data_IF_863913070573
#
_entry.id   IF_863913070573
#
_cell.length_a   1.000
_cell.length_b   1.000
_cell.length_c   1.000
_cell.angle_alpha   90.00
_cell.angle_beta   90.00
_cell.angle_gamma   90.00
#
_symmetry.space_group_name_H-M   'P 1'
#
loop_
_entity.id
_entity.type
_entity.pdbx_description
1 polymer ?
#
# COMPACT_ATOMS: atom_id res chain seq x y z
N UNK A 1 -11.87 31.18 -28.54
CA UNK A 1 -11.81 29.89 -27.33
C UNK A 1 -10.42 28.89 -27.70
N UNK A 2 -10.89 28.26 -29.36
CA UNK A 2 -9.55 27.13 -29.62
C UNK A 2 -8.06 27.64 -29.38
N UNK A 3 -7.93 29.11 -29.73
CA UNK A 3 -6.14 29.50 -29.33
C UNK A 3 -6.22 29.32 -27.92
N UNK A 4 -6.81 29.86 -26.75
CA UNK A 4 -6.72 30.00 -25.88
C UNK A 4 -6.72 28.07 -24.61
N UNK A 5 -7.70 27.54 -25.52
CA UNK A 5 -7.44 26.08 -25.33
C UNK A 5 -5.70 25.05 -25.55
N UNK A 6 -5.90 25.44 -26.75
CA UNK A 6 -4.30 25.15 -27.13
C UNK A 6 -3.24 25.54 -26.59
N UNK A 7 -3.44 26.93 -26.04
CA UNK A 7 -2.11 27.67 -25.53
C UNK A 7 -2.33 26.77 -23.74
N UNK A 8 -3.26 26.46 -23.27
CA UNK A 8 -3.01 25.83 -22.16
C UNK A 8 -2.53 24.84 -22.19
N UNK A 9 -3.31 23.78 -23.07
CA UNK A 9 -3.26 22.78 -23.14
C UNK A 9 -1.04 22.57 -23.44
N UNK A 10 -0.83 23.24 -24.65
CA UNK A 10 0.61 23.56 -24.71
C UNK A 10 1.76 23.85 -23.19
N UNK A 11 1.06 24.62 -22.66
CA UNK A 11 1.79 25.05 -21.22
C UNK A 11 1.92 24.23 -20.16
N UNK A 12 0.34 23.14 -20.21
CA UNK A 12 0.61 22.10 -19.71
C UNK A 12 1.45 20.82 -19.37
N UNK A 13 1.98 20.70 -20.94
CA UNK A 13 3.13 20.16 -21.44
C UNK A 13 4.51 20.55 -21.59
N UNK A 14 4.70 21.78 -21.58
CA UNK A 14 5.72 22.27 -21.13
C UNK A 14 6.19 22.77 -19.46
N UNK A 15 5.18 22.95 -19.00
CA UNK A 15 5.25 22.56 -17.53
C UNK A 15 5.67 21.59 -16.87
N UNK A 16 4.93 20.12 -17.28
CA UNK A 16 5.04 19.34 -16.68
C UNK A 16 7.08 18.51 -17.09
N UNK A 17 7.21 19.21 -18.38
CA UNK A 17 8.34 18.75 -19.23
C UNK A 17 9.66 19.82 -18.16
N UNK A 18 9.66 20.80 -17.38
CA UNK A 18 10.24 22.02 -17.23
C UNK A 18 10.52 21.73 -15.64
N UNK A 19 9.44 20.74 -14.72
CA UNK A 19 9.51 20.20 -13.50
C UNK A 19 10.48 18.96 -13.59
N UNK A 20 10.12 17.96 -14.58
CA UNK A 20 10.86 17.02 -14.80
C UNK A 20 12.61 17.63 -14.79
N UNK A 21 13.01 18.00 -15.36
CA UNK A 21 14.24 18.71 -15.97
C UNK A 21 15.11 19.35 -14.18
N UNK A 22 14.05 20.05 -13.99
CA UNK A 22 14.29 21.05 -12.45
C UNK A 22 14.68 19.21 -11.37
N UNK A 23 14.23 18.46 -11.59
CA UNK A 23 13.61 17.27 -10.33
C UNK A 23 15.24 16.71 -10.88
N UNK A 24 15.20 16.33 -11.75
CA UNK A 24 16.73 15.52 -12.54
C UNK A 24 17.99 16.03 -12.33
N UNK A 25 17.76 17.56 -12.97
CA UNK A 25 19.12 18.54 -12.41
C UNK A 25 19.44 18.58 -10.87
N UNK A 26 18.68 18.48 -9.71
CA UNK A 26 18.27 18.55 -8.58
C UNK A 26 18.80 17.42 -7.98
N UNK A 27 18.20 16.05 -8.91
CA UNK A 27 18.95 14.66 -8.32
C UNK A 27 20.53 14.83 -8.71
N UNK A 28 20.82 15.14 -9.46
CA UNK A 28 22.16 15.70 -9.71
C UNK A 28 23.30 16.45 -9.20
N UNK A 29 22.59 17.31 -8.10
CA UNK A 29 23.28 18.12 -6.89
C UNK A 29 23.16 19.79 -7.95
N UNK A 30 22.50 19.72 -9.08
CA UNK A 30 22.93 21.19 -9.32
C UNK A 30 21.89 22.41 -8.51
N UNK A 31 22.81 23.52 -8.25
CA UNK A 31 22.87 24.54 -7.63
C UNK A 31 21.44 25.07 -8.25
N UNK A 32 20.50 25.82 -7.42
CA UNK A 32 19.12 26.89 -7.89
C UNK A 32 19.34 28.05 -8.72
N UNK A 33 20.76 28.62 -8.20
CA UNK A 33 21.37 29.69 -9.24
C UNK A 33 21.15 29.29 -10.22
N UNK A 34 21.67 27.76 -10.96
CA UNK A 34 22.22 28.00 -12.32
C UNK A 34 20.51 27.54 -13.04
N UNK A 35 19.50 27.28 -12.33
CA UNK A 35 18.64 27.51 -13.15
C UNK A 35 17.82 28.48 -13.28
N UNK A 36 18.51 29.57 -12.98
CA UNK A 36 17.63 31.38 -12.76
C UNK A 36 17.09 31.32 -14.65
N UNK A 37 18.09 31.29 -15.32
CA UNK A 37 18.41 31.84 -16.83
C UNK A 37 17.18 30.53 -17.42
N UNK A 38 17.17 29.25 -17.73
CA UNK A 38 16.46 28.37 -18.26
C UNK A 38 15.19 28.82 -17.38
N UNK A 39 14.34 28.92 -16.57
CA UNK A 39 13.25 29.06 -15.82
C UNK A 39 13.16 30.43 -15.86
N UNK A 40 13.61 32.08 -16.77
CA UNK A 40 13.31 32.90 -17.28
C UNK A 40 12.91 33.73 -15.62
N UNK A 41 13.85 33.36 -14.45
CA UNK A 41 13.98 34.47 -13.11
C UNK A 41 14.84 34.90 -12.53
N UNK A 42 14.60 35.88 -12.33
CA UNK A 42 16.54 36.76 -11.61
C UNK A 42 17.12 36.31 -10.63
N UNK A 43 16.46 35.14 -9.77
CA UNK A 43 17.28 34.77 -8.70
C UNK A 43 16.72 33.58 -7.83
N UNK A 44 17.78 33.17 -7.19
CA UNK A 44 17.84 31.83 -7.04
C UNK A 44 16.78 31.62 -5.97
N UNK A 45 15.91 32.54 -5.71
CA UNK A 45 14.61 32.45 -4.91
C UNK A 45 13.41 32.36 -5.73
N UNK A 46 13.79 33.05 -6.68
CA UNK A 46 12.87 33.00 -7.49
C UNK A 46 12.79 31.63 -8.56
N UNK A 47 13.60 30.86 -8.71
CA UNK A 47 13.84 29.81 -9.63
C UNK A 47 13.22 28.21 -8.81
N UNK A 48 13.48 28.33 -6.89
CA UNK A 48 13.03 27.76 -5.99
C UNK A 48 11.61 27.83 -5.52
N UNK A 49 11.08 28.90 -5.64
CA UNK A 49 9.44 29.18 -5.86
C UNK A 49 8.73 28.64 -6.94
N UNK A 50 9.36 29.35 -8.48
CA UNK A 50 8.80 28.65 -9.63
C UNK A 50 8.69 27.53 -9.41
N UNK A 51 10.02 26.33 -9.03
CA UNK A 51 9.92 25.04 -9.16
C UNK A 51 8.77 24.75 -7.89
N UNK A 52 8.62 25.18 -6.68
CA UNK A 52 7.27 24.92 -5.91
C UNK A 52 6.25 25.18 -6.77
N UNK A 53 6.16 25.46 -7.56
CA UNK A 53 4.50 26.27 -8.55
C UNK A 53 4.25 25.29 -9.27
N UNK A 54 5.45 24.72 -10.10
CA UNK A 54 5.47 23.68 -11.10
C UNK A 54 4.91 22.27 -10.29
N UNK A 55 5.76 21.94 -9.48
CA UNK A 55 5.06 21.01 -8.41
C UNK A 55 3.42 20.79 -8.08
N UNK A 56 3.37 22.23 -7.41
CA UNK A 56 2.18 22.15 -6.99
C UNK A 56 0.94 21.90 -8.61
N UNK A 57 1.32 22.51 -9.81
CA UNK A 57 0.62 22.21 -10.91
C UNK A 57 0.28 20.50 -11.20
N UNK A 58 1.45 19.86 -10.90
CA UNK A 58 1.34 18.75 -11.32
C UNK A 58 0.74 18.14 -10.24
N UNK A 59 0.96 18.18 -8.89
CA UNK A 59 0.10 17.15 -8.13
C UNK A 59 -1.14 17.40 -7.67
N UNK A 60 -2.06 18.85 -7.71
CA UNK A 60 -3.10 19.20 -7.76
C UNK A 60 -3.97 18.97 -8.18
N UNK A 61 -4.90 18.75 -7.71
CA UNK A 61 -6.82 17.88 -8.08
C UNK A 61 -7.41 19.65 -8.68
N UNK A 62 -8.41 18.69 -9.91
CA UNK A 62 -9.17 20.04 -10.30
C UNK A 62 -10.30 20.91 -9.29
N UNK A 63 -9.97 22.07 -9.37
CA UNK A 63 -10.41 22.66 -8.00
C UNK A 63 -9.56 23.02 -7.23
N UNK A 64 -8.12 22.98 -6.60
CA UNK A 64 -7.37 23.17 -5.95
C UNK A 64 -6.73 24.78 -6.25
N UNK A 65 -6.27 25.64 -5.48
CA UNK A 65 -5.50 26.58 -5.78
C UNK A 65 -4.31 26.16 -5.92
N UNK A 66 -3.61 27.32 -7.12
CA UNK A 66 -1.97 26.88 -7.98
C UNK A 66 -1.31 27.16 -6.32
N UNK A 67 -1.21 27.31 -5.31
CA UNK A 67 -0.07 27.62 -4.45
C UNK A 67 0.57 26.74 -3.49
N UNK A 68 2.23 26.39 -3.61
CA UNK A 68 3.31 26.34 -3.02
C UNK A 68 2.85 25.48 -2.17
N UNK A 69 2.01 25.96 -0.81
CA UNK A 69 1.75 25.30 0.09
C UNK A 69 1.04 23.83 -0.03
N UNK A 70 0.04 23.75 -1.59
CA UNK A 70 -0.56 22.42 -1.96
C UNK A 70 0.46 21.28 -2.20
N UNK A 71 1.54 21.66 -2.66
CA UNK A 71 2.87 20.97 -2.86
C UNK A 71 2.92 20.35 -1.75
N UNK A 72 3.43 21.33 -0.76
CA UNK A 72 3.63 20.19 0.30
C UNK A 72 3.09 19.59 1.22
N UNK A 73 1.68 19.83 1.64
CA UNK A 73 0.65 19.03 1.94
C UNK A 73 0.40 18.01 1.26
N UNK A 74 0.63 17.77 -0.07
CA UNK A 74 0.34 16.56 -0.83
C UNK A 74 1.77 15.52 -0.42
N UNK A 75 2.67 16.55 -0.65
CA UNK A 75 4.29 15.90 -0.05
C UNK A 75 4.02 14.91 1.10
N UNK A 76 3.59 15.53 2.57
CA UNK A 76 3.43 15.15 3.54
C UNK A 76 2.35 14.42 3.60
N UNK A 77 1.29 14.31 2.57
CA UNK A 77 0.43 13.12 2.68
C UNK A 77 1.10 11.94 2.03
N UNK A 78 1.33 12.00 0.71
CA UNK A 78 2.60 11.05 0.71
C UNK A 78 3.93 10.20 1.42
N UNK A 79 4.35 10.97 2.02
CA UNK A 79 5.42 11.11 3.10
C UNK A 79 4.84 9.88 4.30
N UNK A 80 3.41 10.15 4.96
CA UNK A 80 2.07 10.30 5.82
C UNK A 80 2.15 8.85 5.33
N UNK A 81 1.77 8.62 4.49
CA UNK A 81 1.05 7.47 3.78
C UNK A 81 2.00 6.41 3.07
N UNK A 82 2.92 6.65 2.97
CA UNK A 82 4.36 5.24 2.73
C UNK A 82 5.24 5.41 3.95
N UNK A 83 5.23 5.96 5.05
CA UNK A 83 5.19 5.47 6.39
C UNK A 83 4.39 4.46 7.02
N UNK A 84 3.19 5.16 6.83
CA UNK A 84 1.71 3.83 7.20
C UNK A 84 1.96 2.51 6.33
N UNK A 85 2.64 2.74 5.48
CA UNK A 85 2.60 0.95 4.24
C UNK A 85 3.58 0.90 5.31
N UNK A 86 5.00 1.39 5.36
CA UNK A 86 6.25 0.53 5.83
C UNK A 86 5.84 0.45 7.25
N UNK A 87 5.01 0.73 8.26
CA UNK A 87 4.40 0.70 9.62
C UNK A 87 3.88 -0.76 9.34
N UNK A 88 3.11 -0.78 8.87
CA UNK A 88 2.26 -2.32 8.30
C UNK A 88 2.79 -3.53 7.79
N UNK A 89 3.53 -3.38 6.74
CA UNK A 89 4.92 -4.43 6.11
C UNK A 89 5.68 -4.95 7.66
N UNK A 90 6.32 -3.87 8.17
CA UNK A 90 7.12 -4.49 9.30
C UNK A 90 6.77 -5.32 10.50
N UNK A 91 5.14 -4.45 11.12
CA UNK A 91 4.05 -5.46 11.72
C UNK A 91 3.57 -7.08 11.42
N UNK A 92 3.53 -6.45 9.76
CA UNK A 92 3.10 -8.23 9.43
C UNK A 92 4.43 -9.31 9.50
N UNK A 93 5.72 -8.84 8.55
CA UNK A 93 6.96 -9.34 8.65
C UNK A 93 7.45 -10.26 10.13
N UNK A 94 6.77 -9.36 11.34
CA UNK A 94 7.41 -9.70 12.84
C UNK A 94 6.00 -10.64 13.16
N UNK A 95 4.75 -10.74 12.49
CA UNK A 95 3.78 -11.73 13.01
C UNK A 95 3.85 -12.70 11.94
N UNK A 96 4.29 -12.72 10.79
CA UNK A 96 4.82 -14.32 9.94
C UNK A 96 4.95 -15.50 10.46
N UNK A 97 6.39 -15.63 11.42
CA UNK A 97 6.79 -16.91 11.57
C UNK A 97 5.88 -17.50 12.64
N UNK A 98 5.17 -16.77 13.26
CA UNK A 98 3.76 -17.17 14.14
C UNK A 98 3.03 -17.99 13.41
N UNK A 99 2.38 -16.98 12.18
CA UNK A 99 1.47 -17.43 11.69
C UNK A 99 1.47 -18.46 10.57
N UNK A 100 2.58 -18.58 9.85
CA UNK A 100 3.31 -19.97 9.57
C UNK A 100 2.67 -21.40 10.17
N UNK A 101 3.57 -21.26 11.11
CA UNK A 101 3.12 -22.26 12.39
C UNK A 101 2.08 -22.53 12.55
N UNK A 102 1.06 -21.60 13.25
CA UNK A 102 -0.66 -21.74 13.13
C UNK A 102 -0.97 -22.43 11.76
N UNK A 103 -0.82 -22.31 10.59
CA UNK A 103 -1.18 -22.90 9.40
C UNK A 103 -0.58 -24.11 9.03
N UNK A 104 0.95 -24.42 9.35
CA UNK A 104 0.85 -25.80 9.77
C UNK A 104 0.11 -26.56 10.61
N UNK A 105 0.17 -26.05 11.74
CA UNK A 105 -1.13 -26.69 12.80
C UNK A 105 -2.97 -27.39 12.09
N UNK A 106 -3.16 -26.17 11.40
CA UNK A 106 -4.06 -25.75 10.93
C UNK A 106 -4.38 -26.95 9.35
N UNK A 107 -3.37 -26.77 8.96
CA UNK A 107 -3.09 -28.14 7.75
C UNK A 107 -3.21 -29.31 8.31
N UNK A 108 -2.45 -29.51 9.22
CA UNK A 108 -2.17 -31.00 9.71
C UNK A 108 -3.22 -31.31 10.74
N UNK A 109 -4.30 -30.78 11.23
CA UNK A 109 -5.52 -30.77 11.33
C UNK A 109 -6.95 -30.74 10.49
N UNK A 110 -6.75 -30.29 9.25
CA UNK A 110 -7.74 -29.78 8.64
C UNK A 110 -9.10 -31.04 8.23
N UNK A 111 -8.94 -32.25 8.62
CA UNK A 111 -9.90 -33.05 8.24
C UNK A 111 -10.82 -32.84 9.75
N UNK A 112 -10.38 -32.67 10.85
CA UNK A 112 -11.26 -32.20 12.18
C UNK A 112 -11.98 -30.49 11.90
N UNK A 113 -12.13 -29.72 10.69
CA UNK A 113 -12.32 -28.32 10.74
C UNK A 113 -13.84 -28.52 10.20
N UNK A 114 -14.58 -27.96 10.14
CA UNK A 114 -15.74 -27.73 9.07
C UNK A 114 -15.94 -26.73 8.77
N UNK A 115 -15.46 -27.02 7.00
CA UNK A 115 -15.38 -26.00 6.00
C UNK A 115 -16.64 -26.15 5.58
N UNK A 116 -17.20 -24.73 5.18
CA UNK A 116 -17.45 -24.58 3.62
C UNK A 116 -16.80 -24.41 2.34
N UNK A 117 -17.18 -24.11 1.21
CA UNK A 117 -16.60 -23.62 -0.15
C UNK A 117 -15.52 -22.25 0.81
N UNK A 118 -15.52 -21.24 1.00
CA UNK A 118 -15.01 -20.89 1.11
C UNK A 118 -13.80 -20.96 2.04
N UNK A 119 -14.18 -21.24 3.29
CA UNK A 119 -12.85 -21.96 4.12
C UNK A 119 -11.82 -23.05 3.46
N UNK A 120 -12.45 -23.83 2.40
CA UNK A 120 -11.80 -25.23 1.89
C UNK A 120 -10.85 -24.40 0.90
N UNK A 121 -11.55 -23.14 0.02
CA UNK A 121 -10.73 -22.55 -0.86
C UNK A 121 -9.52 -21.54 0.18
N UNK A 122 -9.43 -21.05 0.79
CA UNK A 122 -8.67 -20.18 2.07
C UNK A 122 -7.75 -21.23 2.40
N UNK A 123 -7.99 -22.38 2.45
CA UNK A 123 -6.65 -23.29 3.37
C UNK A 123 -6.18 -24.26 2.29
N UNK A 124 -6.61 -24.14 0.59
CA UNK A 124 -6.57 -24.42 -0.14
C UNK A 124 -4.99 -23.65 -0.30
N UNK A 125 -5.15 -22.40 -0.79
CA UNK A 125 -4.25 -21.25 -0.72
C UNK A 125 -3.30 -21.07 0.43
N UNK A 126 -3.12 -21.32 1.45
CA UNK A 126 -2.24 -21.45 2.47
C UNK A 126 -1.68 -22.59 2.26
N UNK A 127 -2.47 -23.90 1.98
CA UNK A 127 -1.47 -24.99 1.67
C UNK A 127 -0.49 -25.06 0.42
N UNK A 128 -0.64 -24.18 -0.85
CA UNK A 128 0.08 -23.79 -1.70
C UNK A 128 0.84 -22.95 -1.89
N UNK A 129 0.71 -22.12 -0.56
CA UNK A 129 2.00 -20.99 -0.58
C UNK A 129 2.47 -20.49 0.52
N UNK A 130 2.78 -21.83 1.32
CA UNK A 130 3.24 -21.21 2.63
C UNK A 130 4.56 -21.53 2.88
N UNK A 131 5.18 -22.30 1.83
CA UNK A 131 6.78 -22.12 1.65
C UNK A 131 7.55 -21.64 0.51
N UNK A 132 6.76 -20.80 -0.60
CA UNK A 132 7.49 -19.77 -1.10
C UNK A 132 7.43 -18.15 -1.36
N UNK A 133 7.27 -17.92 0.25
CA UNK A 133 7.29 -16.33 0.70
C UNK A 133 8.50 -15.41 0.85
N UNK A 134 8.91 -15.16 0.17
CA UNK A 134 10.22 -14.15 0.30
C UNK A 134 9.98 -13.08 0.37
N UNK A 135 9.12 -12.17 -0.19
CA UNK A 135 8.90 -11.39 0.07
C UNK A 135 8.11 -10.71 1.32
N UNK A 136 8.32 -9.32 1.55
CA UNK A 136 7.46 -9.07 2.52
C UNK A 136 5.78 -8.49 2.36
N UNK A 137 5.34 -8.05 1.21
CA UNK A 137 4.78 -8.02 0.71
C UNK A 137 3.65 -9.60 0.38
N UNK A 138 4.48 -10.23 0.06
CA UNK A 138 3.41 -11.83 0.23
C UNK A 138 3.66 -12.27 1.67
N UNK A 139 4.41 -12.18 2.19
CA UNK A 139 4.13 -12.38 3.77
C UNK A 139 2.78 -11.46 4.48
N UNK A 140 3.04 -10.26 4.46
CA UNK A 140 2.26 -9.41 4.68
C UNK A 140 0.60 -10.23 3.98
N UNK A 141 -0.11 -11.22 2.87
CA UNK A 141 -0.67 -11.31 2.33
C UNK A 141 -1.05 -12.58 3.22
N UNK A 142 0.03 -13.34 3.51
CA UNK A 142 -0.43 -14.80 4.52
C UNK A 142 -1.44 -14.30 5.45
N UNK A 143 -0.81 -13.31 6.01
CA UNK A 143 -1.65 -13.12 7.36
C UNK A 143 -3.43 -12.90 6.86
N UNK A 144 -3.52 -12.31 6.09
CA UNK A 144 -4.78 -11.60 5.94
C UNK A 144 -5.62 -13.13 5.12
N UNK A 145 -5.04 -13.83 4.28
CA UNK A 145 -5.40 -14.87 4.35
C UNK A 145 -6.24 -16.26 5.57
N UNK A 146 -5.07 -16.30 6.27
CA UNK A 146 -5.26 -16.76 7.41
C UNK A 146 -6.41 -16.70 8.52
N UNK A 147 -6.29 -14.60 8.67
CA UNK A 147 -7.68 -14.00 9.24
C UNK A 147 -8.86 -14.22 7.95
N UNK A 148 -8.95 -14.45 7.14
CA UNK A 148 -9.81 -14.83 5.74
C UNK A 148 -11.14 -16.05 5.85
N UNK A 149 -9.55 -17.19 6.44
CA UNK A 149 -10.04 -18.53 6.85
C UNK A 149 -10.80 -18.51 8.13
N UNK A 150 -10.02 -18.09 9.26
CA UNK A 150 -10.86 -18.17 10.49
C UNK A 150 -12.28 -17.54 10.56
N UNK A 151 -12.09 -15.95 9.84
CA UNK A 151 -13.84 -15.72 9.58
C UNK A 151 -14.66 -16.63 8.84
N UNK A 152 -14.17 -17.30 8.06
CA UNK A 152 -15.10 -18.42 6.97
C UNK A 152 -15.55 -19.15 8.18
N UNK A 153 -14.79 -20.09 8.54
CA UNK A 153 -14.94 -21.46 9.59
C UNK A 153 -15.95 -20.70 10.21
N UNK A 154 -15.80 -19.42 11.31
CA UNK A 154 -16.41 -19.71 12.06
C UNK A 154 -17.59 -18.56 11.68
N UNK A 155 -18.06 -18.00 10.98
CA UNK A 155 -19.13 -17.70 9.84
C UNK A 155 -19.88 -18.72 9.56
N UNK A 156 -18.92 -19.92 9.21
CA UNK A 156 -19.84 -21.16 8.64
C UNK A 156 -20.55 -21.61 10.29
N UNK A 157 -20.01 -22.02 11.18
CA UNK A 157 -20.25 -22.25 12.23
C UNK A 157 -21.51 -22.02 12.73
N UNK A 158 -21.23 -20.41 12.61
CA UNK A 158 -22.63 -19.98 13.52
C UNK A 158 -24.05 -19.95 12.51
N UNK A 159 -23.69 -19.75 11.35
CA UNK A 159 -24.62 -19.80 9.93
C UNK A 159 -25.71 -21.38 9.83
N UNK A 160 -24.77 -22.37 10.69
CA UNK A 160 -25.22 -23.93 10.70
C UNK A 160 -25.49 -23.89 11.95
N UNK A 161 -25.08 -23.29 13.06
CA UNK A 161 -25.78 -23.48 14.47
C UNK A 161 -24.51 -25.08 14.89
N UNK A 162 -22.98 -24.98 14.35
CA UNK A 162 -23.08 -26.41 14.32
C UNK A 162 -21.53 -25.81 15.19
N UNK A 163 -20.92 -26.90 15.42
CA UNK A 163 -19.43 -26.94 16.17
C UNK A 163 -18.79 -26.51 15.07
N UNK A 164 -17.13 -25.85 14.94
CA UNK A 164 -16.74 -25.09 13.92
C UNK A 164 -15.77 -26.85 13.70
N UNK A 165 -15.20 -27.36 14.48
CA UNK A 165 -14.53 -28.74 14.59
C UNK A 165 -15.23 -29.97 15.26
N UNK A 166 -14.49 -31.13 14.51
CA UNK A 166 -14.86 -32.09 15.15
C UNK A 166 -14.12 -33.09 16.24
N UNK A 167 -13.44 -32.62 16.31
CA UNK A 167 -11.55 -33.13 16.90
C UNK A 167 -11.30 -31.78 18.01
N UNK A 168 -10.41 -32.37 19.18
CA UNK A 168 -9.68 -31.83 19.87
C UNK A 168 -8.41 -30.93 19.16
N UNK A 169 -7.92 -31.80 18.51
CA UNK A 169 -6.96 -31.13 18.09
C UNK A 169 -6.92 -30.20 17.16
N UNK A 170 -8.26 -30.27 16.09
CA UNK A 170 -8.44 -29.26 15.45
C UNK A 170 -9.41 -27.93 16.24
N UNK A 171 -9.81 -28.40 17.00
CA UNK A 171 -10.60 -27.02 17.90
C UNK A 171 -9.01 -26.55 18.34
N UNK A 172 -7.83 -27.05 19.16
CA UNK A 172 -6.92 -26.32 19.27
C UNK A 172 -6.04 -25.51 18.30
N UNK A 173 -6.06 -25.88 16.98
CA UNK A 173 -5.29 -25.24 16.17
C UNK A 173 -6.36 -24.14 15.80
N UNK A 174 -7.84 -23.94 15.76
CA UNK A 174 -8.74 -23.32 15.62
C UNK A 174 -8.81 -21.95 16.31
N UNK A 175 -8.69 -22.46 17.89
CA UNK A 175 -8.06 -21.36 18.71
C UNK A 175 -6.77 -20.51 18.64
N UNK A 176 -6.15 -21.33 18.71
CA UNK A 176 -4.58 -20.87 18.23
C UNK A 176 -4.32 -19.45 17.07
N UNK A 177 -5.34 -20.07 15.96
CA UNK A 177 -5.52 -18.99 14.93
C UNK A 177 -6.51 -18.05 15.25
N UNK A 178 -7.39 -18.31 15.82
CA UNK A 178 -8.50 -17.07 16.38
C UNK A 178 -7.89 -16.01 16.96
N UNK A 179 -7.22 -16.02 17.99
CA UNK A 179 -6.36 -15.71 19.23
C UNK A 179 -4.91 -15.16 18.36
N UNK A 180 -4.70 -15.57 17.36
CA UNK A 180 -3.51 -15.02 16.73
C UNK A 180 -4.16 -13.73 15.58
N UNK A 181 -5.54 -13.88 15.45
CA UNK A 181 -5.84 -13.10 13.92
C UNK A 181 -7.04 -11.80 15.38
N UNK A 182 -7.65 -11.99 16.08
CA UNK A 182 -8.08 -11.20 17.11
C UNK A 182 -7.37 -10.58 17.78
#
# INVERSE_FOLDING_TARGET
MLRATLWQYLRGQADAGQLKAIETGRAAGVPWHHFTEALCVTSKQAAYQKARRLKAEDVREPGERRAPEVAREHEDRTVAEQRAERALLLVQERRFPVARQIALLLLEHRDGIVMDSWAAYWIGEIAETIDDRDSPDERGRFTGWLESFVRAVHGHARERNEPSTTNEAARQALTKATEFTF
#
